data_IF_673844457927
#
_entry.id   IF_673844457927
#
_cell.length_a   1.000
_cell.length_b   1.000
_cell.length_c   1.000
_cell.angle_alpha   90.00
_cell.angle_beta   90.00
_cell.angle_gamma   90.00
#
_symmetry.space_group_name_H-M   'P 1'
#
loop_
_entity.id
_entity.type
_entity.pdbx_description
1 polymer ?
#
# COMPACT_ATOMS: atom_id res chain seq x y z
N UNK A 1 -11.33 5.97 -0.82
CA UNK A 1 -11.41 4.70 -0.46
C UNK A 1 -11.80 3.94 -1.37
N UNK A 2 -10.68 2.57 -1.10
CA UNK A 2 -10.97 1.44 -2.13
C UNK A 2 -12.15 0.87 -1.83
N UNK A 3 -12.81 0.28 -2.82
CA UNK A 3 -14.06 -0.52 -2.90
C UNK A 3 -13.97 -1.65 -1.87
N UNK A 4 -14.92 -2.40 -1.43
CA UNK A 4 -15.10 -3.86 -0.79
C UNK A 4 -14.21 -4.75 -1.86
N UNK A 5 -15.17 -4.36 -3.29
CA UNK A 5 -14.99 -5.08 -4.66
C UNK A 5 -13.30 -5.37 -4.64
N UNK A 6 -12.83 -3.70 -5.29
CA UNK A 6 -11.65 -3.49 -5.84
C UNK A 6 -10.60 -4.17 -4.54
N UNK A 7 -11.03 -4.03 -3.48
CA UNK A 7 -9.92 -4.43 -2.57
C UNK A 7 -10.17 -6.09 -2.71
N UNK A 8 -10.82 -6.53 -2.33
CA UNK A 8 -10.67 -8.45 -2.90
C UNK A 8 -10.03 -8.80 -4.38
N UNK A 9 -10.08 -7.92 -5.36
CA UNK A 9 -9.34 -7.89 -6.40
C UNK A 9 -7.53 -7.68 -5.80
N UNK A 10 -7.27 -6.95 -4.91
CA UNK A 10 -5.90 -6.62 -5.07
C UNK A 10 -5.18 -7.26 -4.16
N UNK A 11 -6.43 -7.40 -3.05
CA UNK A 11 -5.63 -8.67 -1.50
C UNK A 11 -4.43 -9.33 -1.69
N UNK A 12 -5.46 -10.22 -2.84
CA UNK A 12 -4.78 -12.14 -3.58
C UNK A 12 -3.04 -11.45 -3.65
N UNK A 13 -3.07 -10.52 -4.61
CA UNK A 13 -1.98 -10.71 -5.37
C UNK A 13 -0.51 -9.28 -4.00
N UNK A 14 -1.34 -8.66 -3.25
CA UNK A 14 -0.32 -8.68 -1.89
C UNK A 14 0.52 -9.55 -1.73
N UNK A 15 1.67 -9.31 -0.97
CA UNK A 15 2.78 -10.09 -0.55
C UNK A 15 2.20 -10.87 0.86
N UNK A 16 1.93 -11.71 1.35
CA UNK A 16 1.40 -12.12 2.52
C UNK A 16 2.74 -11.86 3.66
N UNK A 17 1.92 -11.15 5.13
CA UNK A 17 2.37 -10.73 6.07
C UNK A 17 3.74 -11.73 6.55
N UNK A 18 4.87 -10.57 6.49
CA UNK A 18 6.29 -11.50 6.71
C UNK A 18 5.82 -11.98 7.81
N UNK A 19 6.87 -13.44 7.56
CA UNK A 19 6.75 -14.67 8.57
C UNK A 19 7.73 -14.67 10.14
N UNK A 20 8.52 -13.68 9.82
CA UNK A 20 9.62 -13.12 10.91
C UNK A 20 9.43 -11.75 10.39
N UNK A 21 9.49 -10.88 11.84
CA UNK A 21 9.37 -8.91 12.17
C UNK A 21 8.24 -8.93 12.78
N UNK A 22 8.06 -7.19 12.73
CA UNK A 22 6.73 -6.83 13.54
C UNK A 22 6.24 -7.10 11.80
N UNK A 23 4.16 -7.21 13.05
CA UNK A 23 3.67 -7.37 11.43
C UNK A 23 3.49 -6.09 10.86
N UNK A 24 2.80 -6.18 9.62
CA UNK A 24 2.83 -5.20 8.73
C UNK A 24 1.74 -4.25 9.27
N UNK A 25 1.60 -3.09 8.67
CA UNK A 25 0.33 -2.54 8.74
C UNK A 25 -0.71 -3.17 8.03
N UNK A 26 -1.73 -2.57 8.23
CA UNK A 26 -3.09 -3.23 7.49
C UNK A 26 -2.83 -2.21 6.01
N UNK A 27 -2.69 -3.63 4.88
CA UNK A 27 -2.53 -3.78 3.68
C UNK A 27 -3.23 -2.46 2.52
N UNK A 28 -4.79 -2.43 3.51
CA UNK A 28 -5.93 -1.63 2.87
C UNK A 28 -5.55 0.17 2.98
N UNK A 29 -5.32 -0.02 4.54
CA UNK A 29 -4.97 1.36 4.88
C UNK A 29 -3.74 1.95 4.39
N UNK A 30 -2.67 1.12 4.33
CA UNK A 30 -1.27 1.89 3.31
C UNK A 30 -1.74 1.81 1.92
N UNK A 31 -2.67 0.85 0.92
CA UNK A 31 -2.73 1.19 -0.07
C UNK A 31 -3.20 2.76 -0.23
N UNK A 32 -4.61 3.13 0.73
CA UNK A 32 -5.40 3.84 0.69
C UNK A 32 -4.52 5.58 1.12
N UNK A 33 -3.85 5.29 1.74
CA UNK A 33 -2.44 6.26 2.29
C UNK A 33 -1.78 6.98 0.84
N UNK A 34 -0.89 5.36 0.34
CA UNK A 34 -0.33 6.03 -1.39
C UNK A 34 -1.57 6.56 -1.83
N UNK A 35 -2.68 5.69 -2.61
CA UNK A 35 -3.78 6.56 -2.73
C UNK A 35 -3.96 8.22 -2.92
N UNK A 36 -4.54 8.29 -1.75
CA UNK A 36 -4.49 9.67 -1.29
C UNK A 36 -3.49 10.60 -1.85
N UNK A 37 -2.09 10.27 -1.18
CA UNK A 37 -1.00 11.10 -1.74
C UNK A 37 -0.87 11.75 -3.12
N UNK A 38 -0.80 10.46 -4.07
CA UNK A 38 -1.07 10.50 -5.49
C UNK A 38 -1.99 11.76 -5.86
N UNK A 39 -3.57 11.15 -5.33
CA UNK A 39 -3.91 12.31 -5.47
C UNK A 39 -4.40 13.36 -5.22
N UNK A 40 -3.71 14.08 -4.18
CA UNK A 40 -3.31 15.51 -3.42
C UNK A 40 -2.30 15.65 -3.56
N UNK A 41 -1.25 15.02 -4.47
CA UNK A 41 0.03 15.60 -4.66
C UNK A 41 1.22 16.24 -3.68
N UNK A 42 0.12 16.12 -2.50
CA UNK A 42 1.54 16.37 -1.12
C UNK A 42 2.64 15.58 -0.94
N UNK A 43 3.43 15.96 -0.01
CA UNK A 43 4.57 15.32 0.51
C UNK A 43 4.11 14.00 1.19
N UNK A 44 5.00 13.48 1.38
CA UNK A 44 4.80 12.25 2.45
C UNK A 44 4.29 12.71 3.79
N UNK A 45 5.05 13.64 4.58
CA UNK A 45 4.88 14.06 5.70
C UNK A 45 3.56 14.83 5.99
N UNK A 46 3.17 15.25 5.04
CA UNK A 46 1.80 15.72 5.18
C UNK A 46 0.25 14.52 5.28
N UNK A 47 0.96 13.29 4.97
CA UNK A 47 0.09 12.37 5.14
C UNK A 47 -0.94 12.05 6.80
N UNK A 48 -2.52 12.33 6.14
CA UNK A 48 -3.26 12.17 7.19
C UNK A 48 -2.56 11.16 8.31
N UNK A 49 -2.47 10.94 9.79
CA UNK A 49 -2.26 9.83 10.48
C UNK A 49 -3.33 8.61 10.41
N UNK A 50 -4.40 8.83 10.39
CA UNK A 50 -5.44 8.20 9.78
C UNK A 50 -5.06 6.65 9.03
N UNK A 51 -4.14 6.79 8.15
CA UNK A 51 -3.49 6.50 7.07
C UNK A 51 -1.85 5.15 7.90
N UNK A 52 -1.87 5.65 9.44
CA UNK A 52 -0.77 5.29 9.86
C UNK A 52 0.50 6.14 9.69
N UNK A 53 1.26 5.79 9.84
CA UNK A 53 3.07 6.71 10.22
C UNK A 53 3.48 6.43 8.76
N UNK A 54 3.65 8.23 8.21
CA UNK A 54 3.88 8.33 7.15
C UNK A 54 5.79 7.69 6.30
N UNK A 55 6.34 7.76 7.33
CA UNK A 55 7.28 6.86 6.97
C UNK A 55 7.59 5.05 6.51
N UNK A 56 6.43 4.59 7.81
CA UNK A 56 6.00 2.92 7.15
C UNK A 56 4.70 2.80 5.66
N UNK A 57 4.29 4.09 5.49
CA UNK A 57 3.23 4.14 3.98
C UNK A 57 4.73 4.42 2.85
N UNK A 58 5.35 5.16 3.03
CA UNK A 58 6.38 5.73 2.32
C UNK A 58 7.15 4.34 1.91
N UNK A 59 7.83 4.04 3.11
CA UNK A 59 8.61 2.63 2.97
C UNK A 59 8.14 1.50 1.73
N UNK A 60 6.46 1.36 2.32
CA UNK A 60 5.96 0.14 1.75
C UNK A 60 5.50 0.37 0.36
N UNK A 61 5.16 1.74 0.33
CA UNK A 61 5.58 1.82 -1.59
C UNK A 61 6.72 1.71 -2.49
N UNK A 62 7.90 2.36 -1.73
CA UNK A 62 9.62 2.21 -2.33
C UNK A 62 9.55 0.70 -2.27
N UNK A 63 9.13 -0.12 -1.34
CA UNK A 63 9.47 -1.93 -1.32
C UNK A 63 8.36 -2.29 -2.08
N UNK A 64 7.40 -1.97 -2.52
CA UNK A 64 6.48 -2.33 -3.74
C UNK A 64 6.61 -2.26 -4.97
N UNK A 65 7.21 -1.11 -5.47
CA UNK A 65 7.40 -0.50 -6.14
C UNK A 65 8.99 -1.09 -6.99
N UNK A 66 9.55 -2.03 -5.92
CA UNK A 66 11.14 -2.53 -5.91
C UNK A 66 11.15 -4.33 -6.31
N UNK A 67 10.52 -4.57 -5.50
CA UNK A 67 10.57 -5.61 -5.41
C UNK A 67 9.86 -6.27 -6.83
N UNK A 68 9.06 -6.33 -7.53
CA UNK A 68 7.80 -6.57 -8.67
C UNK A 68 6.44 -6.68 -7.79
N UNK A 69 5.55 -6.76 -6.63
CA UNK A 69 4.60 -6.87 -6.65
C UNK A 69 3.96 -6.08 -7.29
N UNK A 70 4.36 -4.69 -7.77
CA UNK A 70 3.04 -3.61 -8.51
C UNK A 70 3.43 -4.18 -10.69
N UNK A 71 4.42 -4.91 -10.65
CA UNK A 71 4.80 -5.66 -11.80
C UNK A 71 3.64 -6.95 -12.00
N UNK A 72 3.83 -7.74 -10.67
CA UNK A 72 2.79 -8.79 -10.99
C UNK A 72 1.33 -8.48 -10.74
N UNK A 73 -0.01 -7.25 -10.37
CA UNK A 73 -0.61 -6.91 -10.23
C UNK A 73 -0.82 -6.22 -12.06
N UNK A 74 0.35 -6.25 -12.71
CA UNK A 74 0.11 -5.55 -13.95
C UNK A 74 -0.19 -6.92 -15.27
N UNK A 75 -0.23 -8.29 -15.03
CA UNK A 75 0.35 -9.22 -15.21
C UNK A 75 -0.98 -10.18 -16.03
N UNK A 76 -2.29 -9.53 -14.82
CA UNK A 76 -3.21 -10.45 -15.47
C UNK A 76 -3.99 -10.40 -16.57
N UNK A 77 -3.78 -10.62 -17.72
CA UNK A 77 -4.74 -10.22 -18.98
C UNK A 77 -5.34 -11.53 -19.23
#
# INVERSE_FOLDING_TARGET
>A
MISDELWSAIEPELPSARRRGRPWNDHRLTLEGIIWRFRTGSPWRDLPEQFGAWQSVAERHLRWSTDGTYTDLRSDR
#
